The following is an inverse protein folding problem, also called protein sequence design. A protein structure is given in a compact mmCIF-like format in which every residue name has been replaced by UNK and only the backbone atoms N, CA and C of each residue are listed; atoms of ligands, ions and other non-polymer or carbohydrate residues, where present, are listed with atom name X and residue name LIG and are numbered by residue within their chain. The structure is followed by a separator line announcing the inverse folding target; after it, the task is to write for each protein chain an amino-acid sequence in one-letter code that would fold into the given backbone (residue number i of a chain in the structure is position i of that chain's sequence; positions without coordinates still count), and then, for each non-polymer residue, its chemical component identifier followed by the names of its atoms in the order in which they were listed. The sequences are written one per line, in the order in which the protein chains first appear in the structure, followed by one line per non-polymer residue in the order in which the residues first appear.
data_IF_023810901545
#
_entry.id   IF_023810901545
#
_cell.length_a   1.000
_cell.length_b   1.000
_cell.length_c   1.000
_cell.angle_alpha   90.00
_cell.angle_beta   90.00
_cell.angle_gamma   90.00
#
_symmetry.space_group_name_H-M   'P 1'
#
loop_
_entity.id
_entity.type
_entity.pdbx_description
1 polymer ?
#
# COMPACT_ATOMS: atom_id res chain seq x y z
N UNK A 1 -4.91 -18.35 -0.44
CA UNK A 1 -4.95 -16.66 0.37
C UNK A 1 -5.58 -15.85 -0.19
N UNK A 2 -6.83 -14.61 0.82
CA UNK A 2 -7.35 -13.33 0.21
C UNK A 2 -6.59 -12.69 0.21
N UNK A 3 -5.20 -12.47 0.99
CA UNK A 3 -4.31 -11.60 0.46
C UNK A 3 -3.33 -11.91 -0.71
N UNK A 4 -3.25 -13.06 -1.17
CA UNK A 4 -2.68 -13.24 -3.23
C UNK A 4 -3.39 -12.54 -3.77
N UNK A 5 -4.88 -13.16 -3.65
CA UNK A 5 -5.74 -13.01 -4.59
C UNK A 5 -5.69 -11.69 -5.07
N UNK A 6 -6.26 -10.60 -3.86
CA UNK A 6 -6.04 -9.58 -4.07
C UNK A 6 -4.48 -8.84 -4.57
N UNK A 7 -3.55 -8.71 -4.11
CA UNK A 7 -2.37 -9.12 -4.51
C UNK A 7 -2.18 -9.11 -6.28
N UNK A 8 -2.33 -10.40 -6.62
CA UNK A 8 -2.57 -10.90 -7.60
C UNK A 8 -3.58 -9.64 -9.01
N UNK A 9 -5.25 -9.21 -7.92
CA UNK A 9 -5.82 -8.36 -8.37
C UNK A 9 -5.69 -7.06 -8.63
N UNK A 10 -4.65 -6.55 -7.65
CA UNK A 10 -3.46 -5.17 -8.32
C UNK A 10 -3.01 -5.93 -9.43
N UNK A 11 -2.03 -6.90 -9.50
CA UNK A 11 -1.12 -6.69 -10.63
C UNK A 11 -1.44 -6.82 -11.80
N UNK A 12 -2.75 -7.40 -11.99
CA UNK A 12 -3.19 -7.99 -13.01
C UNK A 12 -4.29 -7.10 -13.81
N UNK A 13 -4.07 -5.53 -12.77
CA UNK A 13 -4.99 -4.35 -13.09
C UNK A 13 -6.41 -4.46 -13.39
N UNK A 14 -6.76 -5.12 -13.14
CA UNK A 14 -8.71 -5.04 -12.61
C UNK A 14 -8.91 -4.20 -12.23
N UNK A 15 -8.70 -3.74 -10.85
CA UNK A 15 -8.40 -2.12 -10.19
C UNK A 15 -8.68 -1.16 -11.49
N UNK A 16 -9.53 -0.42 -11.67
CA UNK A 16 -8.91 0.96 -11.99
C UNK A 16 -7.64 1.80 -11.46
N UNK A 17 -7.09 1.43 -12.01
CA UNK A 17 -5.48 2.39 -11.46
C UNK A 17 -5.25 3.79 -12.78
N UNK A 18 -6.06 4.81 -11.65
CA UNK A 18 -6.06 6.40 -12.47
C UNK A 18 -5.08 7.17 -12.70
N UNK A 19 -3.90 6.95 -11.64
CA UNK A 19 -2.83 7.85 -11.92
C UNK A 19 -1.46 6.87 -12.48
N UNK A 20 -0.46 7.36 -13.02
CA UNK A 20 0.73 6.73 -13.85
C UNK A 20 1.80 6.03 -12.30
N UNK A 21 1.71 6.78 -11.60
CA UNK A 21 2.31 6.39 -9.83
C UNK A 21 1.75 4.91 -9.65
N UNK A 22 0.31 4.72 -9.68
CA UNK A 22 -0.47 3.62 -9.11
C UNK A 22 -0.08 2.70 -10.13
N UNK A 23 0.09 2.60 -11.26
CA UNK A 23 0.59 1.79 -12.10
C UNK A 23 1.83 1.48 -12.60
N UNK A 24 2.62 2.22 -11.91
CA UNK A 24 4.08 1.93 -11.69
C UNK A 24 4.52 1.16 -10.48
N UNK A 25 3.95 1.05 -9.79
CA UNK A 25 3.95 0.59 -8.36
C UNK A 25 3.22 -0.09 -8.01
N UNK A 26 2.17 -1.02 -9.41
CA UNK A 26 1.37 -1.98 -8.86
C UNK A 26 1.69 -3.32 -9.13
N UNK A 27 2.98 -3.72 -9.61
CA UNK A 27 3.59 -5.13 -9.32
C UNK A 27 4.71 -5.07 -8.81
N UNK A 28 4.58 -3.92 -7.80
CA UNK A 28 5.53 -4.12 -6.75
C UNK A 28 4.91 -3.80 -5.11
N UNK A 29 3.36 -3.90 -5.04
CA UNK A 29 2.70 -4.02 -4.35
C UNK A 29 2.61 -5.31 -3.21
N UNK A 30 2.94 -5.43 -2.37
CA UNK A 30 2.96 -6.89 -1.65
C UNK A 30 1.89 -6.58 -0.56
N UNK A 31 1.15 -7.89 -0.14
CA UNK A 31 -0.06 -8.05 0.74
C UNK A 31 0.26 -9.08 1.20
N UNK A 32 0.22 -8.93 2.72
CA UNK A 32 0.91 -9.78 3.48
C UNK A 32 -0.12 -10.49 4.98
N UNK A 33 -0.67 -11.43 5.00
CA UNK A 33 -0.87 -12.07 5.95
C UNK A 33 0.14 -11.65 7.37
N UNK A 34 -0.19 -11.15 8.45
CA UNK A 34 0.77 -10.78 9.59
C UNK A 34 -0.10 -11.47 10.78
N UNK A 35 -1.51 -12.33 10.24
CA UNK A 35 -1.79 -12.96 11.81
C UNK A 35 -1.17 -14.37 12.01
N UNK A 36 -1.86 -14.65 13.40
CA UNK A 36 -1.04 -16.21 13.66
C UNK A 36 -1.91 -17.41 12.70
N UNK A 37 -2.74 -16.75 11.57
CA UNK A 37 -3.35 -17.81 11.30
C UNK A 37 -3.96 -17.37 9.82
N UNK A 38 -4.19 -17.92 8.98
CA UNK A 38 -4.82 -17.64 7.32
C UNK A 38 -6.73 -17.52 7.34
N UNK A 39 -7.15 -18.32 8.12
CA UNK A 39 -8.74 -18.79 8.23
C UNK A 39 -9.50 -17.11 8.36
N UNK A 40 -9.03 -16.26 8.82
CA UNK A 40 -9.57 -15.03 9.57
C UNK A 40 -10.79 -15.03 10.49
N UNK A 41 -10.09 -16.15 11.22
CA UNK A 41 -11.40 -16.24 12.30
C UNK A 41 -10.53 -15.79 13.24
N UNK A 42 -9.70 -15.64 13.59
CA UNK A 42 -8.48 -15.95 14.54
C UNK A 42 -9.18 -14.18 15.40
N UNK A 43 -8.79 -13.63 16.43
CA UNK A 43 -8.90 -12.76 17.41
C UNK A 43 -7.89 -11.78 17.11
N UNK A 44 -7.03 -11.51 16.29
CA UNK A 44 -6.04 -10.84 16.00
C UNK A 44 -5.67 -10.72 14.30
N UNK A 45 -6.51 -10.22 13.74
CA UNK A 45 -6.20 -10.42 12.38
C UNK A 45 -5.76 -8.92 11.37
N UNK A 46 -4.21 -8.71 10.86
CA UNK A 46 -3.49 -8.38 11.12
C UNK A 46 -2.98 -8.46 9.69
N UNK A 47 -2.97 -7.25 8.76
CA UNK A 47 -2.76 -7.14 6.91
C UNK A 47 -2.21 -6.39 6.80
N UNK A 48 -0.78 -6.47 6.01
CA UNK A 48 -0.11 -5.57 5.90
C UNK A 48 0.20 -5.26 4.33
N UNK A 49 0.04 -3.81 4.07
CA UNK A 49 0.08 -3.60 2.40
C UNK A 49 1.22 -3.31 2.72
N UNK A 50 2.20 -3.45 1.51
CA UNK A 50 3.84 -2.95 1.29
C UNK A 50 3.88 -2.14 0.08
N UNK A 51 4.51 -1.56 -0.40
CA UNK A 51 5.41 -1.06 -1.45
C UNK A 51 6.78 -0.84 -1.26
N UNK A 52 7.79 -1.46 -1.65
CA UNK A 52 9.13 -0.92 -1.58
C UNK A 52 9.54 -1.26 0.09
N UNK A 53 9.91 -0.08 0.92
CA UNK A 53 10.20 0.11 1.93
C UNK A 53 9.12 1.08 3.02
N UNK A 54 7.90 1.31 2.79
CA UNK A 54 6.52 1.70 2.95
C UNK A 54 5.75 0.89 3.59
N UNK A 55 4.58 0.69 4.29
CA UNK A 55 3.84 -0.73 4.58
C UNK A 55 3.26 0.37 5.44
N UNK A 56 1.82 -0.21 5.36
CA UNK A 56 0.65 -0.06 6.48
C UNK A 56 0.21 -1.50 7.41
N UNK A 57 -0.65 -1.36 8.34
CA UNK A 57 -0.84 -2.61 9.28
C UNK A 57 -2.06 -1.91 9.53
N UNK A 58 -2.94 -2.92 8.88
CA UNK A 58 -4.75 -2.78 9.12
C UNK A 58 -5.09 -3.81 10.18
N UNK A 59 -5.72 -3.54 11.01
CA UNK A 59 -5.62 -4.79 12.26
C UNK A 59 -7.41 -4.61 11.84
N UNK A 60 -7.74 -6.18 12.32
CA UNK A 60 -9.61 -6.45 11.79
C UNK A 60 -9.39 -6.93 13.36
N UNK A 61 -11.44 -6.80 13.83
CA UNK A 61 -11.76 -7.77 14.44
C UNK A 61 -12.07 -8.83 13.50
N UNK A 62 -12.23 -10.21 14.55
CA UNK A 62 -13.02 -11.01 13.65
C UNK A 62 -14.54 -11.34 13.89
N UNK A 63 -15.29 -11.44 12.90
CA UNK A 63 -16.80 -11.60 13.20
C UNK A 63 -17.38 -10.21 12.49
N UNK A 64 -16.27 -9.03 11.95
CA UNK A 64 -16.90 -8.09 10.94
C UNK A 64 -17.62 -9.00 9.40
N UNK A 65 -18.95 -8.45 9.62
CA UNK A 65 -20.14 -8.73 8.52
C UNK A 65 -19.16 -8.87 6.96
N UNK A 66 -19.14 -9.67 5.86
CA UNK A 66 -18.30 -9.47 5.26
C UNK A 66 -17.02 -8.92 4.83
N UNK A 67 -16.20 -9.86 6.38
CA UNK A 67 -14.87 -9.01 6.45
C UNK A 67 -13.85 -8.96 5.27
N UNK A 68 -13.93 -10.18 4.37
CA UNK A 68 -13.14 -10.58 3.01
C UNK A 68 -12.80 -9.47 2.13
N UNK A 69 -13.94 -9.14 2.00
CA UNK A 69 -14.12 -7.77 1.38
C UNK A 69 -13.98 -6.22 1.86
N UNK A 70 -14.13 -6.02 3.24
CA UNK A 70 -13.66 -4.87 3.71
C UNK A 70 -12.22 -5.06 4.02
N UNK A 71 -11.64 -6.39 3.84
CA UNK A 71 -9.97 -6.28 3.61
C UNK A 71 -9.69 -5.76 2.38
N UNK A 72 -10.25 -6.40 1.30
CA UNK A 72 -10.01 -5.94 -0.09
C UNK A 72 -9.94 -4.29 -0.41
N UNK A 73 -11.32 -3.82 -0.21
CA UNK A 73 -10.90 -2.09 0.08
C UNK A 73 -10.31 -1.48 0.97
N UNK A 74 -9.57 -2.04 2.44
CA UNK A 74 -9.01 -1.58 2.42
C UNK A 74 -7.15 -1.58 2.28
N UNK A 75 -7.22 -2.57 2.07
CA UNK A 75 -6.01 -3.05 1.22
C UNK A 75 -6.10 -1.94 -0.41
N UNK A 76 -7.30 -2.02 -0.82
CA UNK A 76 -6.61 -0.94 -2.61
C UNK A 76 -6.51 0.33 -1.96
N UNK A 77 -7.26 1.20 -0.93
CA UNK A 77 -6.72 2.01 -0.22
C UNK A 77 -5.91 2.34 0.57
N UNK A 78 -4.83 1.31 0.77
CA UNK A 78 -3.87 1.54 1.91
C UNK A 78 -2.61 1.40 0.20
N UNK A 79 -2.85 0.77 -0.57
CA UNK A 79 -1.88 0.71 -2.07
C UNK A 79 -1.91 2.19 -2.53
N UNK A 80 -3.10 3.06 -2.31
CA UNK A 80 -3.64 4.31 -3.37
C UNK A 80 -2.62 5.22 -2.36
N UNK A 81 -2.79 5.09 -0.75
CA UNK A 81 -2.40 6.17 -0.18
C UNK A 81 -0.84 5.89 -0.17
N UNK A 82 -0.32 4.89 0.01
CA UNK A 82 1.17 4.37 -0.25
C UNK A 82 1.44 4.65 -1.75
N UNK A 83 1.00 4.32 -2.65
CA UNK A 83 1.54 5.23 -4.17
C UNK A 83 1.37 6.69 -3.92
N UNK A 84 1.03 7.60 -3.30
CA UNK A 84 0.81 9.09 -3.27
C UNK A 84 2.27 9.38 -2.35
N UNK A 85 1.91 8.89 -1.63
CA UNK A 85 3.55 8.65 -0.38
C UNK A 85 4.45 9.19 -1.20
N UNK A 86 5.13 7.73 -1.89
CA UNK A 86 6.25 7.79 -2.62
C UNK A 86 6.50 8.80 -3.70
N UNK A 87 5.71 9.00 -4.51
CA UNK A 87 5.18 9.85 -5.08
C UNK A 87 5.63 11.36 -4.53
N UNK A 88 5.22 11.71 -3.55
CA UNK A 88 6.06 12.78 -3.09
C UNK A 88 7.27 13.09 -2.32
N UNK A 89 8.04 11.73 -2.31
CA UNK A 89 9.29 11.13 -1.71
C UNK A 89 10.21 11.55 -2.87
N UNK A 90 9.83 10.89 -4.35
CA UNK A 90 10.11 10.96 -5.22
C UNK A 90 10.79 12.58 -5.48
N UNK A 91 10.07 13.30 -5.87
CA UNK A 91 10.31 14.85 -6.10
C UNK A 91 10.74 15.71 -4.72
N UNK A 92 10.50 15.29 -4.22
CA UNK A 92 11.82 15.54 -2.82
C UNK A 92 12.83 15.70 -3.10
N UNK A 93 13.76 14.68 -3.53
CA UNK A 93 15.27 14.49 -3.66
C UNK A 93 15.35 15.20 -4.72
N UNK A 94 14.81 15.24 -5.88
CA UNK A 94 15.18 16.21 -7.19
C UNK A 94 15.73 17.63 -6.58
N UNK A 95 14.91 18.19 -5.32
CA UNK A 95 15.77 19.33 -5.10
C UNK A 95 16.83 19.86 -4.20
N UNK A 96 17.80 18.95 -4.51
CA UNK A 96 19.02 19.25 -3.89
C UNK A 96 20.36 19.45 -4.81
N UNK A 97 19.76 20.12 -5.25
CA UNK A 97 20.07 21.17 -6.43
C UNK A 97 21.07 22.21 -5.62
N UNK A 98 22.38 22.22 -5.37
CA UNK A 98 22.97 23.43 -4.59
C UNK A 98 22.73 24.87 -5.20
N UNK A 99 21.88 25.18 -4.03
CA UNK A 99 21.63 26.79 -3.70
C UNK A 99 22.81 27.07 -3.37
N UNK A 100 23.91 27.34 -4.04
CA UNK A 100 25.04 28.76 -3.69
C UNK A 100 24.13 29.54 -2.73
N UNK A 101 24.37 29.70 -1.67
CA UNK A 101 23.67 31.04 -0.64
C UNK A 101 24.98 32.22 -0.70
N UNK A 102 25.03 32.48 -2.43
CA UNK A 102 25.87 34.18 -2.32
C UNK A 102 25.35 35.14 -1.47
N UNK A 103 25.95 34.92 -0.08
CA UNK A 103 25.78 36.26 0.85
C UNK A 103 26.35 37.28 0.20
N UNK A 104 25.46 38.39 -0.89
CA UNK A 104 25.76 39.59 -1.07
C UNK A 104 26.31 40.52 -0.13
N UNK A 105 27.14 40.90 0.01
CA UNK A 105 27.89 42.17 0.61
C UNK A 105 27.09 42.68 1.54
#
# INVERSE_FOLDING_TARGET
DLCKMIEDTIHSGRYPLEDKQQKHFANSVKVINRSDSEDLKTKDIKIEVRIQDLYTINNYLPNIQHLPGVIEIDVLDSFKMLCRRLGRLDTGNNNNSSKNITIST
#
